data_IF_652135663213
#
_entry.id   IF_652135663213
#
_cell.length_a   1.000
_cell.length_b   1.000
_cell.length_c   1.000
_cell.angle_alpha   90.00
_cell.angle_beta   90.00
_cell.angle_gamma   90.00
#
_symmetry.space_group_name_H-M   'P 1'
#
loop_
_entity.id
_entity.type
_entity.pdbx_description
1 polymer ?
#
# COMPACT_ATOMS: atom_id res chain seq x y z
N UNK A 1 -9.20 31.70 34.28
CA UNK A 1 -10.71 31.70 34.75
C UNK A 1 -11.42 32.79 35.21
N UNK A 2 -12.18 33.08 34.58
CA UNK A 2 -13.26 34.16 35.02
C UNK A 2 -14.34 33.65 35.63
N UNK A 3 -14.90 34.59 36.82
CA UNK A 3 -16.32 34.24 37.89
C UNK A 3 -16.46 35.31 37.87
N UNK A 4 -18.14 35.45 37.42
CA UNK A 4 -18.99 37.25 37.56
C UNK A 4 -17.63 38.48 36.98
N UNK A 5 -17.07 38.14 36.53
CA UNK A 5 -16.26 38.94 35.62
C UNK A 5 -15.06 39.47 36.37
N UNK A 6 -14.70 38.83 37.12
CA UNK A 6 -13.64 38.66 37.99
C UNK A 6 -12.62 37.57 37.65
N UNK A 7 -11.37 37.79 37.79
CA UNK A 7 -10.13 36.80 37.59
C UNK A 7 -10.10 35.92 39.02
N UNK A 8 -10.51 34.68 38.90
CA UNK A 8 -10.85 33.84 40.33
C UNK A 8 -9.36 33.10 39.80
N UNK A 9 -8.73 32.51 38.90
CA UNK A 9 -7.62 31.57 38.63
C UNK A 9 -6.60 32.03 37.67
N UNK A 10 -5.87 32.39 37.72
CA UNK A 10 -4.82 32.92 36.64
C UNK A 10 -3.70 31.59 36.89
N UNK A 11 -3.27 30.99 35.64
CA UNK A 11 -2.24 29.57 35.78
C UNK A 11 -1.40 29.80 34.58
N UNK A 12 -0.04 30.52 34.72
CA UNK A 12 1.00 30.13 33.29
C UNK A 12 1.09 28.76 33.34
N UNK A 13 0.30 28.62 31.86
CA UNK A 13 0.59 27.62 31.39
C UNK A 13 1.87 27.22 30.36
N UNK A 14 3.18 26.65 30.09
CA UNK A 14 4.16 26.40 29.17
C UNK A 14 3.54 25.30 28.19
N UNK A 15 3.46 26.05 27.26
CA UNK A 15 2.86 25.15 25.90
C UNK A 15 4.81 24.78 25.10
N UNK A 16 5.16 23.27 25.80
CA UNK A 16 6.35 23.28 24.60
C UNK A 16 5.83 23.08 23.33
N UNK A 17 6.55 23.25 22.11
CA UNK A 17 6.08 23.74 20.85
C UNK A 17 5.65 22.05 20.54
N UNK A 18 5.57 21.96 19.19
CA UNK A 18 4.77 20.60 18.95
C UNK A 18 6.27 20.36 17.89
N UNK A 19 6.57 19.03 18.03
CA UNK A 19 7.66 18.35 17.23
C UNK A 19 6.71 18.39 15.76
N UNK A 20 7.82 18.62 15.06
CA UNK A 20 7.71 18.98 13.62
C UNK A 20 7.59 17.40 13.10
N UNK A 21 6.56 16.95 12.25
CA UNK A 21 6.36 15.65 11.37
C UNK A 21 6.16 15.98 10.37
N UNK A 22 6.89 15.17 9.25
CA UNK A 22 6.91 14.63 7.83
C UNK A 22 5.56 13.44 7.50
N UNK A 23 4.40 13.79 6.92
CA UNK A 23 3.27 12.77 7.13
C UNK A 23 3.38 12.98 5.28
N UNK A 24 3.40 11.72 5.23
CA UNK A 24 3.59 11.04 3.75
C UNK A 24 2.18 10.33 3.20
N UNK A 25 1.73 10.69 2.32
CA UNK A 25 0.49 10.11 2.15
C UNK A 25 0.37 8.48 0.62
N UNK A 26 0.10 7.59 0.98
CA UNK A 26 0.40 6.46 0.49
C UNK A 26 -1.19 6.10 0.05
N UNK A 27 -1.61 6.99 -1.05
CA UNK A 27 -3.34 6.30 -1.51
C UNK A 27 -2.89 5.05 -2.23
N UNK A 28 -3.66 4.25 -2.17
CA UNK A 28 -4.23 3.00 -2.68
C UNK A 28 -5.58 2.22 -2.65
N UNK A 29 -6.31 0.82 -2.97
CA UNK A 29 -7.20 0.96 -2.85
C UNK A 29 -6.83 -0.48 -2.59
N UNK A 30 -8.03 -1.03 -1.04
CA UNK A 30 -7.86 -2.37 -0.96
C UNK A 30 -8.73 -2.98 -1.77
N UNK A 31 -7.94 -4.06 -1.44
CA UNK A 31 -8.29 -5.60 -2.66
C UNK A 31 -9.00 -6.49 -1.86
N UNK A 32 -10.50 -6.69 -1.84
CA UNK A 32 -10.99 -7.94 -1.62
C UNK A 32 -11.95 -8.68 -2.64
N UNK A 33 -10.80 -9.84 -2.77
CA UNK A 33 -11.31 -10.80 -4.12
C UNK A 33 -12.58 -11.77 -3.51
N UNK A 34 -13.62 -11.41 -3.91
CA UNK A 34 -14.81 -12.18 -3.88
C UNK A 34 -15.36 -12.08 -2.34
N UNK A 35 -15.03 -10.82 -1.79
CA UNK A 35 -15.95 -10.59 -0.06
C UNK A 35 -16.31 -9.92 0.20
N UNK A 36 -16.11 -8.51 -0.97
CA UNK A 36 -17.09 -7.71 -0.83
C UNK A 36 -18.12 -7.99 -1.92
N UNK A 37 -17.58 -8.10 -2.84
CA UNK A 37 -18.50 -8.44 -4.71
C UNK A 37 -17.74 -10.08 -4.79
N UNK A 38 -18.67 -10.31 -5.81
CA UNK A 38 -18.00 -11.00 -6.68
C UNK A 38 -16.85 -10.74 -7.69
N UNK A 39 -16.16 -12.16 -7.76
CA UNK A 39 -14.62 -11.72 -8.16
C UNK A 39 -14.49 -10.74 -9.41
N UNK A 40 -15.43 -11.36 -10.86
CA UNK A 40 -15.42 -10.20 -11.82
C UNK A 40 -15.88 -8.86 -11.52
N UNK A 41 -16.71 -8.21 -10.48
CA UNK A 41 -16.79 -6.96 -10.04
C UNK A 41 -16.18 -6.42 -9.35
N UNK A 42 -15.07 -7.11 -8.50
CA UNK A 42 -13.93 -6.54 -7.86
C UNK A 42 -13.17 -6.00 -9.10
N UNK A 43 -12.62 -7.40 -9.99
CA UNK A 43 -11.56 -7.11 -11.08
C UNK A 43 -12.09 -5.69 -12.00
N UNK A 44 -13.18 -5.56 -12.73
CA UNK A 44 -13.74 -4.22 -12.96
C UNK A 44 -13.40 -3.02 -12.23
N UNK A 45 -13.74 -2.99 -10.86
CA UNK A 45 -13.80 -1.98 -9.93
C UNK A 45 -12.02 -1.22 -9.80
N UNK A 46 -11.16 -2.75 -9.71
CA UNK A 46 -9.76 -2.51 -9.52
C UNK A 46 -9.23 -1.88 -10.92
N UNK A 47 -9.61 -2.51 -12.36
CA UNK A 47 -9.37 -1.64 -13.20
C UNK A 47 -9.84 -0.20 -13.18
N UNK A 48 -10.93 0.07 -13.19
CA UNK A 48 -11.61 1.46 -13.18
C UNK A 48 -10.46 2.53 -12.39
N UNK A 49 -10.41 1.64 -11.23
CA UNK A 49 -8.99 2.34 -10.26
C UNK A 49 -7.98 2.82 -10.60
N UNK A 50 -7.23 1.73 -11.43
CA UNK A 50 -5.92 1.66 -12.07
C UNK A 50 -6.04 2.81 -13.16
N UNK A 51 -6.86 2.77 -13.74
CA UNK A 51 -7.26 3.86 -14.99
C UNK A 51 -7.30 5.39 -14.56
N UNK A 52 -8.61 5.29 -13.60
CA UNK A 52 -8.20 6.67 -12.81
C UNK A 52 -6.84 7.31 -12.38
N UNK A 53 -6.50 6.43 -11.81
CA UNK A 53 -4.99 6.83 -11.19
C UNK A 53 -4.08 7.22 -12.60
N UNK A 54 -4.06 6.90 -13.60
CA UNK A 54 -3.30 7.18 -14.17
C UNK A 54 -3.54 8.82 -15.00
N UNK A 55 -5.26 8.88 -15.01
CA UNK A 55 -5.56 10.12 -15.68
C UNK A 55 -4.98 11.45 -14.85
N UNK A 56 -5.08 10.94 -13.34
CA UNK A 56 -5.09 11.87 -12.35
C UNK A 56 -3.67 12.27 -12.33
N UNK A 57 -2.63 11.15 -12.33
CA UNK A 57 -1.01 11.81 -12.50
C UNK A 57 -0.56 12.06 -13.66
N UNK A 58 -1.32 11.84 -15.22
CA UNK A 58 -1.37 13.00 -15.97
C UNK A 58 -1.91 14.18 -15.80
N UNK A 59 -2.96 14.46 -15.15
CA UNK A 59 -3.62 15.79 -14.55
C UNK A 59 -2.70 16.94 -13.87
N UNK A 60 -2.06 16.23 -12.76
CA UNK A 60 -1.29 16.80 -12.16
C UNK A 60 0.17 16.32 -12.48
N UNK A 61 0.72 16.30 -13.62
CA UNK A 61 1.91 16.17 -13.92
C UNK A 61 3.14 17.75 -14.03
N UNK A 62 2.02 18.34 -14.16
CA UNK A 62 2.57 19.98 -14.25
C UNK A 62 2.62 20.52 -12.71
N UNK A 63 2.55 19.84 -11.98
CA UNK A 63 2.28 20.15 -10.13
C UNK A 63 3.86 20.15 -10.05
N UNK A 64 3.87 21.15 -8.78
CA UNK A 64 5.25 20.89 -8.20
C UNK A 64 5.51 19.32 -7.60
N UNK A 65 6.64 18.59 -7.14
CA UNK A 65 7.15 17.09 -7.23
C UNK A 65 5.94 16.47 -6.07
N UNK A 66 6.25 17.63 -5.14
CA UNK A 66 5.55 16.78 -3.72
C UNK A 66 4.11 17.10 -3.72
N UNK A 67 3.11 17.59 -4.94
CA UNK A 67 2.05 17.85 -4.75
C UNK A 67 1.27 16.82 -6.33
N UNK A 68 2.23 16.29 -6.88
CA UNK A 68 2.04 15.51 -8.14
C UNK A 68 1.33 14.23 -7.21
N UNK A 69 0.10 14.00 -8.16
CA UNK A 69 -0.73 12.30 -7.55
C UNK A 69 0.18 11.08 -7.55
N UNK A 70 0.18 10.36 -6.72
CA UNK A 70 0.78 9.14 -6.40
C UNK A 70 -0.24 8.10 -6.25
N UNK A 71 -0.13 7.06 -6.58
CA UNK A 71 -0.81 5.74 -6.43
C UNK A 71 -0.14 4.58 -6.07
N UNK A 72 -0.66 3.81 -5.01
CA UNK A 72 0.37 2.48 -4.87
C UNK A 72 -1.04 1.49 -5.00
N UNK A 73 -0.38 0.49 -5.90
CA UNK A 73 -1.59 -0.84 -6.16
C UNK A 73 -0.76 -2.04 -5.27
N UNK A 74 -2.07 -2.05 -4.14
CA UNK A 74 -1.57 -3.22 -3.07
C UNK A 74 -1.72 -4.31 -3.72
N UNK A 75 -1.96 -4.92 -4.83
CA UNK A 75 -1.23 -6.47 -5.00
C UNK A 75 -1.65 -6.62 -6.64
N UNK A 76 -0.70 -7.31 -6.86
CA UNK A 76 -0.38 -7.91 -8.66
C UNK A 76 -1.24 -8.06 -9.24
N UNK A 77 -2.40 -9.07 -8.73
CA UNK A 77 -3.35 -9.49 -9.25
C UNK A 77 -4.19 -8.65 -10.03
N UNK A 78 -4.72 -7.31 -9.52
CA UNK A 78 -5.28 -6.66 -10.22
C UNK A 78 -4.31 -5.80 -11.42
N UNK A 79 -3.03 -5.59 -11.35
CA UNK A 79 -2.31 -5.56 -12.54
C UNK A 79 -2.29 -6.43 -13.67
N UNK A 80 -2.20 -7.63 -12.98
CA UNK A 80 -1.75 -8.79 -14.18
C UNK A 80 -3.23 -8.45 -14.94
N UNK A 81 -4.65 -8.64 -13.85
CA UNK A 81 -6.18 -8.74 -14.73
C UNK A 81 -6.18 -7.67 -15.87
N UNK A 82 -5.83 -6.22 -15.22
CA UNK A 82 -5.83 -5.25 -15.86
C UNK A 82 -5.19 -5.19 -17.38
N UNK A 83 -3.58 -5.51 -17.30
CA UNK A 83 -2.77 -5.56 -18.28
C UNK A 83 -3.18 -6.26 -19.67
N UNK A 84 -3.95 -7.66 -18.99
CA UNK A 84 -4.35 -8.65 -19.99
C UNK A 84 -5.82 -8.05 -20.72
N UNK A 85 -6.62 -7.24 -20.08
CA UNK A 85 -7.98 -6.56 -20.98
C UNK A 85 -8.00 -5.31 -21.81
N UNK A 86 -6.82 -4.53 -21.19
CA UNK A 86 -6.80 -3.18 -21.41
C UNK A 86 -6.11 -2.79 -22.91
N UNK A 87 -6.75 -1.61 -23.70
CA UNK A 87 -6.13 -1.61 -24.52
C UNK A 87 -4.95 -1.22 -24.90
N UNK A 88 -4.26 -1.54 -26.29
CA UNK A 88 -2.97 -0.77 -26.58
C UNK A 88 -2.74 0.46 -25.55
N UNK A 89 -3.54 1.52 -25.78
CA UNK A 89 -3.00 2.83 -25.18
C UNK A 89 -3.02 2.56 -23.91
N UNK A 90 -4.29 2.12 -23.29
CA UNK A 90 -4.24 2.46 -21.87
C UNK A 90 -3.36 1.41 -21.20
N UNK A 91 -2.82 0.63 -21.69
CA UNK A 91 -1.50 -0.52 -21.24
C UNK A 91 -0.38 0.47 -21.53
N UNK A 92 -0.09 0.69 -22.49
CA UNK A 92 0.93 2.09 -22.65
C UNK A 92 1.15 2.81 -21.24
N UNK A 93 -0.20 3.76 -21.42
CA UNK A 93 -0.03 4.78 -20.48
C UNK A 93 0.26 4.27 -19.10
N UNK A 94 -0.27 2.79 -18.87
CA UNK A 94 -0.31 2.58 -17.11
C UNK A 94 1.29 1.95 -17.17
N UNK A 95 1.92 1.09 -17.92
CA UNK A 95 3.33 1.03 -18.08
C UNK A 95 4.23 2.58 -18.16
N UNK A 96 4.08 3.52 -18.74
CA UNK A 96 5.04 4.48 -18.75
C UNK A 96 4.66 5.65 -17.08
N UNK A 97 3.30 5.18 -16.51
CA UNK A 97 3.17 5.80 -15.18
C UNK A 97 3.82 5.04 -14.40
N UNK A 98 3.63 3.58 -14.29
CA UNK A 98 4.95 2.89 -13.25
C UNK A 98 5.94 2.73 -13.55
N UNK A 99 6.70 3.40 -14.45
CA UNK A 99 8.09 3.68 -15.08
C UNK A 99 8.90 4.44 -14.58
N UNK A 100 7.77 6.13 -14.66
CA UNK A 100 8.07 7.30 -14.49
C UNK A 100 7.93 7.53 -12.68
N UNK A 101 7.68 6.59 -12.34
CA UNK A 101 7.13 6.04 -10.01
C UNK A 101 5.56 7.32 -10.21
N UNK A 102 4.66 7.36 -11.02
CA UNK A 102 3.87 7.72 -10.88
C UNK A 102 2.61 6.89 -9.76
N UNK A 103 2.93 5.73 -10.39
CA UNK A 103 2.31 4.60 -9.58
C UNK A 103 3.25 3.33 -9.19
N UNK A 104 2.90 3.32 -7.86
CA UNK A 104 3.79 2.37 -7.22
C UNK A 104 3.42 0.84 -7.43
N UNK A 105 4.12 -0.19 -7.37
CA UNK A 105 4.03 -1.40 -7.03
C UNK A 105 4.02 -1.97 -5.36
N UNK A 106 3.25 -2.89 -5.28
CA UNK A 106 3.29 -3.81 -4.23
C UNK A 106 4.31 -5.09 -4.76
N UNK A 107 5.24 -6.11 -4.00
CA UNK A 107 5.41 -6.96 -4.70
C UNK A 107 4.32 -8.14 -4.40
N UNK A 108 3.23 -8.50 -3.12
CA UNK A 108 2.77 -9.68 -3.02
C UNK A 108 1.93 -9.18 -4.38
N UNK A 109 1.20 -10.94 -4.67
CA UNK A 109 0.50 -10.97 -5.52
C UNK A 109 -1.21 -10.49 -5.36
N UNK A 110 -0.96 -10.98 -3.74
CA UNK A 110 -2.78 -10.29 -3.73
C UNK A 110 -2.57 -10.77 -1.59
N UNK A 111 -3.72 -10.03 -0.81
CA UNK A 111 -3.66 -10.40 0.59
C UNK A 111 -3.65 -11.68 0.89
N UNK A 112 -3.31 -12.40 1.64
CA UNK A 112 -3.67 -13.73 1.85
C UNK A 112 -3.33 -14.11 3.23
N UNK A 113 -3.81 -15.49 3.91
CA UNK A 113 -3.59 -15.60 5.54
C UNK A 113 -2.36 -16.70 5.60
N UNK A 114 -1.21 -15.81 5.97
CA UNK A 114 0.35 -16.50 5.72
C UNK A 114 -0.08 -17.23 6.57
N UNK A 115 -0.86 -17.58 7.99
CA UNK A 115 -0.23 -18.51 8.68
C UNK A 115 -0.68 -19.88 8.37
N UNK A 116 -1.34 -19.87 6.88
CA UNK A 116 -2.31 -20.68 6.54
C UNK A 116 -1.12 -21.16 5.12
N UNK A 117 -0.32 -20.47 4.82
CA UNK A 117 0.72 -20.77 3.37
C UNK A 117 1.78 -21.72 3.95
N UNK A 118 2.00 -22.37 3.07
CA UNK A 118 3.50 -23.23 3.31
C UNK A 118 4.65 -22.25 3.10
N UNK A 119 5.83 -22.52 3.43
CA UNK A 119 6.76 -21.66 2.91
C UNK A 119 6.97 -21.42 1.11
N UNK A 120 6.68 -22.87 0.87
CA UNK A 120 6.60 -22.70 -0.87
C UNK A 120 5.47 -22.03 -1.06
N UNK A 121 4.38 -21.61 -1.34
CA UNK A 121 3.49 -20.85 -1.80
C UNK A 121 4.29 -19.42 -1.00
N UNK A 122 4.84 -19.31 -0.42
CA UNK A 122 4.66 -17.27 0.08
C UNK A 122 6.12 -17.25 -0.73
N UNK A 123 7.28 -18.13 -1.18
CA UNK A 123 8.13 -17.61 -1.84
C UNK A 123 7.48 -17.46 -3.44
N UNK A 124 6.38 -18.38 -3.75
CA UNK A 124 5.83 -18.09 -4.83
C UNK A 124 5.07 -16.84 -5.11
N UNK A 125 4.40 -15.87 -4.00
CA UNK A 125 3.32 -15.01 -3.32
C UNK A 125 4.06 -13.85 -4.24
N UNK A 126 5.10 -13.76 -4.66
CA UNK A 126 5.85 -12.85 -5.51
C UNK A 126 6.54 -13.12 -6.47
N UNK A 127 6.25 -13.94 -7.23
CA UNK A 127 6.52 -14.29 -8.71
C UNK A 127 5.48 -13.37 -9.66
N UNK A 128 4.74 -13.25 -9.18
CA UNK A 128 3.99 -12.14 -10.39
C UNK A 128 4.99 -10.80 -10.49
N UNK A 129 5.25 -10.15 -9.79
CA UNK A 129 6.77 -8.86 -9.28
C UNK A 129 7.75 -9.05 -10.37
N UNK A 130 8.20 -10.54 -10.41
CA UNK A 130 9.58 -10.84 -11.65
C UNK A 130 8.84 -10.63 -12.79
N UNK A 131 7.98 -11.43 -13.27
CA UNK A 131 7.60 -12.03 -14.14
C UNK A 131 6.90 -10.33 -15.02
N UNK A 132 6.00 -9.09 -14.26
CA UNK A 132 5.57 -8.02 -14.97
C UNK A 132 6.72 -7.49 -15.15
N UNK A 133 7.85 -7.80 -14.40
CA UNK A 133 8.63 -6.80 -14.26
C UNK A 133 9.54 -7.30 -15.70
N UNK A 134 9.69 -8.21 -15.71
CA UNK A 134 10.40 -8.84 -17.14
C UNK A 134 10.29 -8.27 -18.60
N UNK A 135 8.17 -8.48 -18.33
CA UNK A 135 7.42 -8.73 -19.45
C UNK A 135 7.39 -7.12 -20.07
N UNK A 136 7.54 -5.82 -18.87
CA UNK A 136 6.85 -4.73 -18.75
C UNK A 136 8.00 -3.63 -18.73
N UNK A 137 9.55 -4.50 -18.40
CA UNK A 137 10.16 -3.20 -18.08
C UNK A 137 10.09 -2.51 -16.90
N UNK A 138 9.18 -2.62 -15.96
CA UNK A 138 9.30 -2.44 -14.88
C UNK A 138 10.52 -1.89 -13.81
N UNK A 139 10.68 -0.91 -12.84
CA UNK A 139 11.42 -0.88 -12.09
C UNK A 139 11.70 -2.15 -11.29
N UNK A 140 12.53 -2.03 -10.04
CA UNK A 140 12.44 -3.30 -9.14
C UNK A 140 11.62 -3.03 -8.09
N UNK A 141 10.48 -3.68 -7.64
CA UNK A 141 9.75 -4.14 -6.84
C UNK A 141 9.96 -3.99 -5.30
N UNK A 142 9.78 -3.44 -4.63
CA UNK A 142 11.05 -3.42 -3.72
C UNK A 142 10.62 -3.22 -2.19
N UNK A 143 8.98 -2.86 -2.67
CA UNK A 143 8.23 -2.79 -1.14
C UNK A 143 7.03 -3.66 -1.02
N UNK A 144 6.57 -4.61 -0.15
CA UNK A 144 5.12 -5.28 -0.14
C UNK A 144 3.80 -4.71 1.00
N UNK A 145 2.93 -4.92 0.81
CA UNK A 145 2.09 -4.07 1.43
C UNK A 145 0.55 -5.45 1.91
N UNK A 146 0.36 -5.52 3.14
CA UNK A 146 -0.52 -6.64 3.37
C UNK A 146 -1.53 -5.97 4.43
N UNK A 147 -2.64 -5.62 3.79
CA UNK A 147 -3.15 -4.97 4.61
C UNK A 147 -4.95 -5.88 5.01
N UNK A 148 -5.82 -5.31 6.09
CA UNK A 148 -6.80 -5.89 6.54
C UNK A 148 -6.71 -7.61 6.77
N UNK A 149 -5.74 -8.17 6.95
CA UNK A 149 -5.73 -9.63 6.79
C UNK A 149 -5.39 -9.85 8.48
N UNK A 150 -6.09 -10.73 9.38
CA UNK A 150 -5.66 -10.91 10.72
C UNK A 150 -4.21 -11.48 10.77
N UNK A 151 -3.24 -11.37 11.42
CA UNK A 151 -2.25 -11.71 11.84
C UNK A 151 -0.82 -12.26 10.44
N UNK A 152 0.42 -12.34 10.74
CA UNK A 152 0.90 -12.57 9.87
C UNK A 152 2.25 -13.28 10.03
N UNK A 153 2.58 -14.49 9.63
CA UNK A 153 3.81 -15.31 10.39
C UNK A 153 4.85 -15.09 9.98
N UNK A 154 5.85 -15.21 10.83
CA UNK A 154 7.02 -15.29 10.64
C UNK A 154 8.06 -15.28 8.95
N UNK A 155 8.04 -16.11 8.59
CA UNK A 155 8.11 -16.71 6.94
C UNK A 155 7.48 -15.69 6.05
N UNK A 156 7.13 -15.22 6.21
CA UNK A 156 6.81 -13.92 5.11
C UNK A 156 8.07 -12.92 5.15
N UNK A 157 8.60 -12.67 6.03
CA UNK A 157 9.85 -12.24 6.42
C UNK A 157 11.03 -12.51 5.28
N UNK A 158 11.09 -14.27 5.80
CA UNK A 158 12.26 -14.36 4.76
C UNK A 158 11.64 -14.62 3.47
N UNK A 159 10.72 -15.15 3.15
CA UNK A 159 10.52 -14.96 1.67
C UNK A 159 9.98 -13.59 1.07
N UNK A 160 9.72 -12.85 1.46
CA UNK A 160 9.76 -11.05 1.23
C UNK A 160 11.56 -10.55 1.00
N UNK A 161 12.30 -10.97 1.62
CA UNK A 161 13.70 -10.60 1.97
C UNK A 161 14.37 -11.34 0.61
N UNK A 162 14.14 -12.56 0.42
CA UNK A 162 14.63 -13.82 -1.19
C UNK A 162 13.88 -13.08 -2.16
N UNK A 163 12.97 -12.83 -2.41
CA UNK A 163 12.39 -11.82 -2.93
C UNK A 163 13.14 -10.47 -3.67
N UNK A 164 13.98 -10.24 -2.84
CA UNK A 164 14.42 -8.92 -3.25
C UNK A 164 13.86 -7.27 -2.28
N UNK A 165 12.51 -8.20 -1.47
CA UNK A 165 11.72 -6.40 -1.08
C UNK A 165 12.32 -6.29 0.24
N UNK A 166 12.12 -4.72 0.79
CA UNK A 166 13.39 -4.14 1.17
C UNK A 166 12.24 -3.27 2.67
N UNK A 167 11.35 -3.29 1.94
CA UNK A 167 10.30 -2.37 2.87
C UNK A 167 8.70 -2.71 2.97
N UNK A 168 7.99 -3.47 3.98
CA UNK A 168 6.81 -4.09 4.47
C UNK A 168 6.29 -3.04 4.81
N UNK A 169 4.94 -3.03 4.63
CA UNK A 169 4.16 -2.43 5.03
C UNK A 169 2.99 -3.40 5.71
N UNK A 170 2.22 -3.13 6.91
CA UNK A 170 1.11 -4.37 7.62
C UNK A 170 0.06 -3.14 7.62
N UNK A 171 -1.17 -3.99 7.63
CA UNK A 171 -1.74 -3.34 8.56
C UNK A 171 -3.16 -4.29 9.05
N UNK A 172 -2.88 -4.62 9.91
CA UNK A 172 -3.88 -5.71 10.22
C UNK A 172 -5.33 -5.18 10.51
N UNK A 173 -5.99 -6.60 10.44
CA UNK A 173 -7.37 -6.86 10.96
C UNK A 173 -7.68 -6.14 11.94
N UNK A 174 -8.64 -5.40 12.37
CA UNK A 174 -9.14 -5.51 13.66
C UNK A 174 -10.25 -5.96 14.40
N UNK A 175 -9.59 -7.36 15.45
CA UNK A 175 -10.77 -8.15 16.10
C UNK A 175 -11.13 -7.83 16.87
N UNK A 176 -12.46 -7.10 16.69
CA UNK A 176 -12.59 -7.03 18.66
C UNK A 176 -12.65 -7.78 19.84
N UNK A 177 -12.06 -7.52 21.49
CA UNK A 177 -12.12 -8.39 21.86
C UNK A 177 -10.08 -9.04 22.16
N UNK A 178 -9.52 -8.99 21.13
CA UNK A 178 -7.87 -8.70 21.25
C UNK A 178 -7.60 -8.04 22.45
N UNK A 179 -6.65 -8.65 23.52
CA UNK A 179 -5.72 -7.44 24.52
C UNK A 179 -4.81 -6.59 23.55
N UNK A 180 -4.81 -5.83 23.45
CA UNK A 180 -3.74 -4.70 22.27
C UNK A 180 -3.65 -4.60 21.25
N UNK A 181 -4.53 -5.09 20.20
CA UNK A 181 -4.87 -5.13 18.78
C UNK A 181 -5.62 -4.02 17.87
N UNK A 182 -5.88 -3.29 19.08
CA UNK A 182 -7.27 -2.33 18.39
C UNK A 182 -7.31 -1.04 17.92
N UNK A 183 -6.00 -0.19 18.00
CA UNK A 183 -5.18 0.89 17.94
C UNK A 183 -4.17 0.89 17.41
N UNK A 184 -3.48 -0.23 16.71
CA UNK A 184 -2.23 -0.06 16.53
C UNK A 184 -2.02 0.26 14.88
N UNK A 185 -2.28 1.53 14.40
CA UNK A 185 -2.33 1.52 12.78
C UNK A 185 -0.81 1.49 12.25
N UNK A 186 -0.72 0.48 10.84
CA UNK A 186 0.22 -0.54 10.24
C UNK A 186 1.35 0.37 10.58
N UNK A 187 2.26 -0.93 11.32
CA UNK A 187 4.12 -0.51 11.55
C UNK A 187 4.77 -0.47 9.72
N UNK A 188 4.90 0.02 9.96
CA UNK A 188 5.90 -0.20 8.29
C UNK A 188 7.54 -0.73 8.99
N UNK A 189 7.82 -1.87 8.79
CA UNK A 189 8.89 -2.67 8.78
C UNK A 189 10.20 -2.26 8.17
N UNK A 190 10.75 -1.15 8.66
CA UNK A 190 12.03 -0.97 7.98
C UNK A 190 13.24 -2.08 7.27
N UNK A 191 13.49 -2.13 6.50
CA UNK A 191 14.65 -3.20 5.97
C UNK A 191 14.91 -4.28 6.53
N UNK A 192 14.30 -5.68 5.72
CA UNK A 192 15.59 -6.78 6.22
C UNK A 192 16.60 -6.78 5.27
N UNK A 193 17.82 -6.80 6.11
CA UNK A 193 18.89 -7.02 5.27
C UNK A 193 19.47 -6.32 4.92
N UNK A 194 20.01 -4.83 5.67
CA UNK A 194 21.45 -4.25 5.30
C UNK A 194 22.19 -4.63 6.67
N UNK A 195 22.68 -5.83 5.89
CA UNK A 195 24.24 -6.29 6.08
C UNK A 195 25.72 -5.95 5.26
#
# INVERSE_FOLDING_TARGET
VEIDGRVALEEALELTPVRRREVHLLPHSHVDIGYSDPQPAVERKQWRNLRDAVELARKTASYPPEARFKWNVEGLWSVESYLKQASPEDRDAFVAAVREGSIGLQANYTNILTGLATPEELRHWTDAARQLRTAYGFPPIRSAMHSDIPGLSWTVVFALAESGVRYFSSGPNYVPGLPDGGDRIGTTIKALGDK
#
